data_IF_363688434768
#
_entry.id   IF_363688434768
#
_cell.length_a   1.000
_cell.length_b   1.000
_cell.length_c   1.000
_cell.angle_alpha   90.00
_cell.angle_beta   90.00
_cell.angle_gamma   90.00
#
_symmetry.space_group_name_H-M   'P 1'
#
loop_
_entity.id
_entity.type
_entity.pdbx_description
1 polymer ?
#
# COMPACT_ATOMS: atom_id res chain seq x y z
N UNK A 1 16.54 13.11 -23.22
CA UNK A 1 16.24 11.51 -23.64
C UNK A 1 16.48 10.97 -22.03
N UNK A 2 15.56 10.19 -21.99
CA UNK A 2 15.41 9.25 -20.86
C UNK A 2 16.69 8.81 -20.07
N UNK A 3 16.79 9.05 -18.55
CA UNK A 3 17.98 8.77 -17.73
C UNK A 3 17.24 7.34 -17.19
N UNK A 4 17.97 6.35 -17.37
CA UNK A 4 17.33 5.40 -16.22
C UNK A 4 18.66 5.06 -15.38
N UNK A 5 17.38 5.31 -13.89
CA UNK A 5 18.92 4.94 -13.20
C UNK A 5 18.49 3.44 -12.85
N UNK A 6 19.17 2.81 -13.08
CA UNK A 6 19.52 0.97 -12.86
C UNK A 6 20.52 1.23 -11.35
N UNK A 7 19.48 1.00 -10.12
CA UNK A 7 19.97 0.81 -9.02
C UNK A 7 20.64 -0.45 -8.81
N UNK A 8 21.64 -1.14 -9.36
CA UNK A 8 22.05 -2.50 -8.59
C UNK A 8 22.88 -2.06 -7.42
N UNK A 9 21.86 -3.37 -6.28
CA UNK A 9 22.33 -3.51 -4.81
C UNK A 9 23.29 -4.37 -5.08
N UNK A 10 24.73 -3.98 -4.73
CA UNK A 10 25.37 -5.23 -4.47
C UNK A 10 25.93 -5.54 -2.94
N UNK A 11 25.69 -6.41 -2.75
CA UNK A 11 26.20 -6.88 -1.42
C UNK A 11 27.73 -6.62 -0.95
N UNK A 12 27.47 -6.35 0.53
CA UNK A 12 29.40 -6.28 0.95
C UNK A 12 28.45 -6.16 2.59
N UNK A 13 28.89 -6.86 3.73
CA UNK A 13 29.12 -7.13 4.81
C UNK A 13 28.98 -8.42 5.65
N UNK A 14 29.45 -9.38 6.08
CA UNK A 14 29.15 -10.53 6.39
C UNK A 14 29.60 -10.26 8.23
N UNK A 15 28.71 -11.15 9.15
CA UNK A 15 28.95 -11.50 10.30
C UNK A 15 29.07 -10.33 11.65
N UNK A 16 27.35 -10.73 11.81
CA UNK A 16 27.49 -11.09 13.45
C UNK A 16 26.54 -12.18 13.87
N UNK A 17 26.89 -13.11 14.50
CA UNK A 17 25.84 -14.27 14.96
C UNK A 17 24.90 -14.34 15.78
N UNK A 18 23.86 -14.01 15.68
CA UNK A 18 22.51 -14.03 16.00
C UNK A 18 21.83 -15.42 15.48
N UNK A 19 21.22 -16.37 16.50
CA UNK A 19 20.32 -17.46 15.70
C UNK A 19 19.25 -16.53 16.12
N UNK A 20 18.54 -15.46 15.04
CA UNK A 20 17.15 -15.56 14.63
C UNK A 20 16.96 -16.18 13.53
N UNK A 21 16.09 -16.82 13.35
CA UNK A 21 15.23 -17.85 12.12
C UNK A 21 15.58 -16.11 11.06
N UNK A 22 15.30 -16.55 9.70
CA UNK A 22 14.94 -15.27 9.12
C UNK A 22 13.30 -15.00 9.12
N UNK A 23 12.86 -14.03 9.39
CA UNK A 23 12.07 -13.59 9.99
C UNK A 23 11.12 -14.41 8.35
N UNK A 24 9.83 -15.06 9.06
CA UNK A 24 9.22 -15.81 7.99
C UNK A 24 8.44 -14.73 7.08
N UNK A 25 8.75 -14.71 5.91
CA UNK A 25 7.83 -13.90 4.63
C UNK A 25 6.52 -14.03 4.74
N UNK A 26 5.69 -13.04 4.58
CA UNK A 26 4.18 -12.71 4.86
C UNK A 26 3.72 -13.66 3.50
N UNK A 27 2.58 -14.16 3.64
CA UNK A 27 1.95 -14.76 2.98
C UNK A 27 1.16 -14.13 1.61
N UNK A 28 1.31 -14.72 0.53
CA UNK A 28 1.43 -13.70 -0.62
C UNK A 28 -0.29 -13.36 -0.74
N UNK A 29 -1.00 -13.11 -0.80
CA UNK A 29 -2.34 -12.42 -0.59
C UNK A 29 -2.88 -12.00 -2.04
N UNK A 30 -3.11 -12.88 -3.57
CA UNK A 30 -3.54 -12.43 -4.68
C UNK A 30 -4.14 -11.49 -4.84
N UNK A 31 -5.48 -11.33 -4.20
CA UNK A 31 -6.19 -10.41 -4.18
C UNK A 31 -6.00 -8.86 -3.56
N UNK A 32 -4.86 -8.66 -2.58
CA UNK A 32 -4.43 -7.81 -2.00
C UNK A 32 -3.49 -7.01 -3.32
N UNK A 33 -2.51 -7.99 -3.84
CA UNK A 33 -1.47 -7.89 -5.31
C UNK A 33 -1.95 -7.29 -6.22
N UNK A 34 -3.63 -7.63 -6.79
CA UNK A 34 -4.32 -7.02 -7.55
C UNK A 34 -5.10 -5.46 -7.45
N UNK A 35 -4.76 -5.54 -5.93
CA UNK A 35 -5.23 -4.35 -5.03
C UNK A 35 -6.57 -4.23 -5.07
N UNK A 36 -7.14 -5.60 -4.93
CA UNK A 36 -8.88 -5.65 -4.82
C UNK A 36 -9.17 -4.96 -3.20
N UNK A 37 -10.02 -4.13 -3.12
CA UNK A 37 -10.40 -3.79 -1.81
C UNK A 37 -12.15 -3.04 -1.60
N UNK A 38 -12.89 -2.95 -0.71
CA UNK A 38 -13.91 -2.54 -0.60
C UNK A 38 -13.77 -1.22 0.56
N UNK A 39 -14.53 -0.38 -0.18
CA UNK A 39 -14.94 1.04 1.21
C UNK A 39 -16.20 0.40 1.80
N UNK A 40 -15.67 0.95 3.40
CA UNK A 40 -16.91 0.47 4.07
C UNK A 40 -17.59 2.58 3.81
N UNK A 41 -18.51 2.27 3.56
CA UNK A 41 -19.57 3.91 3.36
C UNK A 41 -19.65 4.59 4.54
N UNK A 42 -19.76 4.06 5.79
CA UNK A 42 -20.09 4.16 6.71
C UNK A 42 -18.85 4.98 7.16
N UNK A 43 -18.04 4.33 7.04
CA UNK A 43 -16.34 4.49 8.12
C UNK A 43 -15.80 5.92 6.48
N UNK A 44 -16.26 5.63 5.49
CA UNK A 44 -15.92 6.39 4.48
C UNK A 44 -15.76 7.97 4.53
N UNK A 45 -17.51 7.76 5.04
CA UNK A 45 -18.01 9.55 5.09
C UNK A 45 -17.96 9.99 6.23
N UNK A 46 -17.31 9.46 7.23
CA UNK A 46 -16.94 9.76 8.57
C UNK A 46 -15.32 10.00 8.72
N UNK A 47 -14.40 9.46 7.88
CA UNK A 47 -13.26 10.19 7.44
C UNK A 47 -13.48 10.97 6.75
N UNK A 48 -13.91 11.38 5.60
CA UNK A 48 -14.36 12.57 4.77
C UNK A 48 -14.11 14.05 5.52
N UNK A 49 -15.25 13.58 6.82
CA UNK A 49 -15.67 14.74 7.86
C UNK A 49 -16.32 15.67 7.11
N UNK A 50 -17.54 15.32 6.23
CA UNK A 50 -18.09 16.49 5.53
C UNK A 50 -18.67 18.04 6.62
N UNK A 51 -18.64 18.67 6.08
CA UNK A 51 -19.29 19.97 6.69
C UNK A 51 -20.81 19.78 6.57
N UNK A 52 -21.46 20.65 7.63
CA UNK A 52 -22.61 20.67 7.70
C UNK A 52 -23.32 21.03 6.33
N UNK A 53 -23.08 22.09 5.55
CA UNK A 53 -23.39 22.63 4.70
C UNK A 53 -23.19 21.77 3.27
N UNK A 54 -22.48 20.77 3.70
CA UNK A 54 -21.98 19.54 2.14
C UNK A 54 -23.26 18.46 2.67
N UNK A 55 -24.26 18.82 3.04
CA UNK A 55 -25.22 17.31 3.33
C UNK A 55 -25.76 16.74 2.72
N UNK A 56 -25.86 17.42 1.18
CA UNK A 56 -26.50 17.32 0.14
C UNK A 56 -25.46 16.46 -1.06
N UNK A 57 -24.38 16.49 -0.55
CA UNK A 57 -23.48 15.80 -1.44
C UNK A 57 -23.10 14.06 -0.93
N UNK A 58 -23.37 14.02 0.46
CA UNK A 58 -23.28 12.64 1.30
C UNK A 58 -24.01 11.66 0.14
N UNK A 59 -24.84 11.79 -0.14
CA UNK A 59 -26.05 10.27 -0.85
C UNK A 59 -25.45 10.56 -2.10
N UNK A 60 -24.71 11.56 -3.29
CA UNK A 60 -24.11 11.34 -4.00
C UNK A 60 -22.68 10.26 -3.98
N UNK A 61 -21.91 11.45 -2.86
CA UNK A 61 -20.88 10.27 -2.61
C UNK A 61 -20.64 8.84 -2.36
N UNK A 62 -22.26 8.52 -1.08
CA UNK A 62 -22.11 6.96 -0.96
C UNK A 62 -22.62 5.88 -2.20
N UNK A 63 -23.45 7.00 -3.05
CA UNK A 63 -23.65 5.88 -4.25
C UNK A 63 -22.74 5.39 -5.43
N UNK A 64 -21.72 6.78 -5.66
CA UNK A 64 -20.59 6.13 -6.30
C UNK A 64 -19.65 5.21 -5.22
N UNK A 65 -19.34 5.13 -4.15
CA UNK A 65 -18.79 3.97 -3.76
C UNK A 65 -19.25 2.70 -3.69
N UNK A 66 -20.87 3.04 -3.37
CA UNK A 66 -21.32 1.59 -3.55
C UNK A 66 -21.29 1.25 -5.35
N UNK A 67 -21.84 1.87 -6.33
CA UNK A 67 -21.48 1.39 -7.53
C UNK A 67 -19.86 1.08 -7.90
N UNK A 68 -18.81 2.29 -6.86
CA UNK A 68 -17.54 1.02 -7.21
C UNK A 68 -17.24 -0.20 -6.55
N UNK A 69 -18.13 -0.52 -5.83
CA UNK A 69 -17.71 -1.62 -4.81
C UNK A 69 -18.25 -2.66 -5.54
N UNK A 70 -19.56 -2.38 -5.94
CA UNK A 70 -20.37 -3.37 -6.97
C UNK A 70 -19.59 -3.60 -8.08
N UNK A 71 -19.11 -2.84 -8.50
CA UNK A 71 -18.40 -2.95 -9.83
C UNK A 71 -16.67 -4.11 -9.47
N UNK A 72 -16.08 -3.45 -8.46
CA UNK A 72 -15.12 -4.46 -7.50
C UNK A 72 -15.11 -5.85 -7.07
N UNK A 73 -16.50 -6.11 -6.75
CA UNK A 73 -17.11 -7.08 -6.10
C UNK A 73 -16.80 -8.52 -7.35
N UNK A 74 -17.77 -7.54 -8.83
CA UNK A 74 -17.60 -8.17 -9.82
C UNK A 74 -16.59 -8.46 -10.40
N UNK A 75 -15.12 -7.36 -10.46
CA UNK A 75 -14.11 -7.73 -10.68
C UNK A 75 -13.49 -8.91 -10.35
N UNK A 76 -13.38 -8.76 -9.02
CA UNK A 76 -13.35 -10.11 -7.82
C UNK A 76 -13.34 -10.95 -7.94
N UNK A 77 -15.02 -11.62 -7.97
CA UNK A 77 -15.93 -12.90 -8.47
C UNK A 77 -15.51 -13.13 -9.59
N UNK A 78 -15.09 -13.03 -10.73
CA UNK A 78 -14.68 -13.27 -12.13
C UNK A 78 -13.04 -13.99 -12.03
N UNK A 79 -12.30 -12.90 -11.15
CA UNK A 79 -11.10 -13.66 -10.94
C UNK A 79 -10.69 -13.96 -10.07
N UNK A 80 -10.94 -14.69 -9.28
CA UNK A 80 -11.32 -15.27 -8.16
C UNK A 80 -10.66 -16.76 -7.93
N UNK A 81 -10.76 -17.58 -9.06
CA UNK A 81 -10.08 -18.22 -9.20
C UNK A 81 -8.88 -18.61 -9.95
N UNK A 82 -8.49 -18.11 -10.57
CA UNK A 82 -7.22 -17.82 -11.20
C UNK A 82 -6.16 -17.24 -10.23
N UNK A 83 -6.74 -15.92 -9.24
CA UNK A 83 -5.81 -15.71 -8.46
C UNK A 83 -5.75 -16.25 -7.07
N UNK A 84 -6.86 -17.49 -6.90
CA UNK A 84 -6.59 -18.70 -5.80
C UNK A 84 -5.28 -19.57 -6.40
N UNK A 85 -5.62 -19.59 -7.80
CA UNK A 85 -4.35 -20.39 -7.87
C UNK A 85 -3.19 -20.42 -8.51
N UNK A 86 -2.65 -18.56 -7.99
CA UNK A 86 -1.67 -17.99 -8.11
C UNK A 86 -0.99 -17.69 -6.89
N UNK A 87 -1.94 -17.61 -5.53
CA UNK A 87 -1.98 -17.77 -4.14
C UNK A 87 -1.16 -18.74 -3.66
N UNK A 88 -2.14 -19.93 -4.41
CA UNK A 88 -1.60 -21.53 -3.64
C UNK A 88 -0.35 -21.66 -4.24
N UNK A 89 -0.14 -21.86 -5.56
CA UNK A 89 1.44 -21.96 -6.25
C UNK A 89 2.33 -20.82 -5.38
N UNK A 90 2.38 -19.56 -5.10
CA UNK A 90 3.34 -18.83 -4.47
C UNK A 90 4.09 -19.18 -3.14
N UNK A 91 2.43 -19.01 -2.25
CA UNK A 91 2.98 -19.81 -0.98
C UNK A 91 3.17 -21.12 -0.66
N UNK A 92 2.75 -22.05 -1.83
CA UNK A 92 3.55 -23.38 -1.58
C UNK A 92 4.92 -23.74 -1.95
N UNK A 93 5.36 -22.80 -2.93
CA UNK A 93 6.81 -22.72 -3.06
C UNK A 93 7.58 -22.15 -2.35
N UNK A 94 6.99 -21.29 -1.47
CA UNK A 94 7.43 -20.45 -0.05
C UNK A 94 9.17 -19.87 -0.52
N UNK A 95 10.29 -20.19 0.44
CA UNK A 95 11.37 -20.02 0.50
C UNK A 95 12.34 -20.48 -0.97
N UNK A 96 11.69 -21.34 -1.28
CA UNK A 96 12.50 -21.74 -2.72
C UNK A 96 12.40 -20.83 -4.39
N UNK A 97 11.30 -20.24 -3.91
CA UNK A 97 11.52 -19.24 -4.88
C UNK A 97 12.68 -17.98 -4.73
N UNK A 98 13.35 -18.01 -3.76
CA UNK A 98 14.51 -17.05 -3.43
C UNK A 98 16.34 -17.96 -3.54
N UNK A 99 15.68 -19.00 -4.04
CA UNK A 99 17.12 -20.06 -4.29
C UNK A 99 17.28 -19.81 -5.43
N UNK A 100 15.92 -20.16 -6.20
CA UNK A 100 16.02 -20.86 -7.76
C UNK A 100 15.53 -19.84 -8.46
N UNK A 101 16.39 -19.54 -9.54
CA UNK A 101 16.34 -17.77 -10.52
C UNK A 101 14.91 -18.50 -11.57
N UNK A 102 14.86 -20.28 -11.86
CA UNK A 102 14.02 -20.48 -12.98
C UNK A 102 12.19 -20.60 -12.26
N UNK A 103 12.02 -20.29 -11.15
CA UNK A 103 11.20 -20.58 -9.86
C UNK A 103 10.84 -19.51 -9.89
N UNK A 104 11.04 -18.48 -9.84
CA UNK A 104 11.41 -16.50 -9.48
C UNK A 104 10.70 -16.42 -10.74
N UNK A 105 11.07 -16.72 -11.90
CA UNK A 105 10.76 -16.05 -13.41
C UNK A 105 9.44 -16.90 -13.73
N UNK A 106 9.54 -18.01 -12.97
CA UNK A 106 7.94 -18.55 -13.44
C UNK A 106 6.52 -17.76 -12.69
N UNK A 107 7.17 -17.49 -11.17
CA UNK A 107 6.51 -17.02 -10.64
C UNK A 107 5.46 -15.42 -10.75
N UNK A 108 6.96 -14.74 -11.43
CA UNK A 108 7.11 -13.56 -12.05
C UNK A 108 5.86 -13.60 -13.48
N UNK A 109 6.04 -14.61 -14.36
CA UNK A 109 5.04 -14.58 -15.35
C UNK A 109 4.06 -14.96 -15.11
N UNK A 110 3.20 -15.88 -13.84
CA UNK A 110 2.14 -15.37 -13.28
C UNK A 110 1.40 -14.66 -13.04
N UNK A 111 2.39 -13.99 -12.42
CA UNK A 111 1.96 -11.98 -11.76
C UNK A 111 1.04 -11.73 -13.15
N UNK A 112 2.59 -11.96 -14.04
CA UNK A 112 2.32 -10.57 -15.04
C UNK A 112 1.06 -11.18 -15.82
N UNK A 113 0.72 -12.42 -16.19
CA UNK A 113 0.00 -12.92 -17.10
C UNK A 113 -1.70 -12.23 -16.44
N UNK A 114 -1.75 -12.35 -15.15
CA UNK A 114 -2.99 -12.93 -13.85
C UNK A 114 -3.40 -11.97 -12.95
N UNK A 115 -2.39 -11.38 -12.46
CA UNK A 115 -3.01 -10.38 -10.99
C UNK A 115 -2.77 -9.11 -11.80
N UNK A 116 -1.71 -8.37 -12.61
CA UNK A 116 -1.27 -7.55 -13.23
C UNK A 116 -2.25 -6.71 -14.05
N UNK A 117 -3.11 -7.48 -14.77
CA UNK A 117 -4.35 -7.22 -15.36
C UNK A 117 -5.71 -6.71 -14.79
N UNK A 118 -5.38 -7.52 -13.66
CA UNK A 118 -6.72 -7.42 -13.13
C UNK A 118 -6.41 -6.04 -11.97
N UNK A 119 -5.18 -6.12 -11.22
CA UNK A 119 -4.68 -4.53 -10.88
C UNK A 119 -4.90 -3.31 -11.54
N UNK A 120 -4.57 -3.27 -12.96
CA UNK A 120 -4.58 -2.26 -13.83
C UNK A 120 -6.25 -1.82 -13.96
N UNK A 121 -7.13 -3.02 -14.46
CA UNK A 121 -8.32 -2.91 -14.16
C UNK A 121 -9.20 -2.60 -13.04
N UNK A 122 -8.60 -2.41 -11.63
CA UNK A 122 -9.41 -2.06 -10.56
C UNK A 122 -8.59 -0.67 -10.42
N UNK A 123 -7.13 0.00 -10.36
CA UNK A 123 -6.63 1.14 -10.96
C UNK A 123 -7.22 1.95 -11.81
N UNK A 124 -7.96 1.59 -13.13
CA UNK A 124 -8.87 2.15 -13.74
C UNK A 124 -10.35 2.66 -13.26
N UNK A 125 -11.00 1.61 -12.03
CA UNK A 125 -12.10 2.10 -11.77
C UNK A 125 -11.99 2.87 -10.46
N UNK A 126 -10.52 2.99 -9.82
CA UNK A 126 -10.25 3.98 -9.05
C UNK A 126 -10.02 4.99 -9.28
N UNK A 127 -9.27 5.38 -10.18
CA UNK A 127 -9.07 6.71 -10.98
C UNK A 127 -10.66 6.96 -11.45
N UNK A 128 -11.60 6.46 -11.94
CA UNK A 128 -12.57 6.87 -12.69
C UNK A 128 -13.27 7.30 -11.32
N UNK A 129 -13.28 6.78 -9.97
CA UNK A 129 -13.89 7.30 -8.96
C UNK A 129 -13.66 8.25 -8.63
N UNK A 130 -12.21 8.31 -8.52
CA UNK A 130 -11.69 9.80 -7.83
C UNK A 130 -11.83 10.83 -8.81
N UNK A 131 -11.67 11.02 -10.16
CA UNK A 131 -12.44 11.92 -10.90
C UNK A 131 -13.72 12.48 -10.81
N UNK A 132 -14.92 11.56 -10.67
CA UNK A 132 -16.09 12.07 -10.17
C UNK A 132 -15.85 12.91 -8.86
N UNK A 133 -15.47 12.17 -7.84
CA UNK A 133 -15.53 12.45 -6.91
C UNK A 133 -14.67 14.20 -6.50
N UNK A 134 -13.54 14.01 -7.14
CA UNK A 134 -13.09 15.37 -7.38
C UNK A 134 -14.09 16.85 -8.06
N UNK A 135 -15.22 16.20 -8.82
CA UNK A 135 -15.90 17.24 -9.29
C UNK A 135 -17.57 17.63 -8.09
N UNK A 136 -17.40 16.84 -7.58
CA UNK A 136 -18.55 16.79 -6.23
C UNK A 136 -17.93 17.32 -5.01
N UNK A 137 -16.91 16.72 -4.72
CA UNK A 137 -16.87 17.40 -3.18
C UNK A 137 -15.95 18.79 -3.16
N UNK A 138 -15.78 19.03 -2.08
CA UNK A 138 -15.05 20.40 -1.62
C UNK A 138 -13.73 20.37 -1.47
N UNK A 139 -12.51 20.95 -2.49
CA UNK A 139 -11.00 20.77 -2.29
C UNK A 139 -10.95 19.71 -0.95
N UNK A 140 -11.20 20.08 0.23
CA UNK A 140 -10.93 20.03 1.69
C UNK A 140 -11.47 18.33 1.81
N UNK A 141 -12.67 18.22 0.92
CA UNK A 141 -13.03 17.06 1.52
C UNK A 141 -12.93 15.82 0.69
N UNK A 142 -12.16 16.60 -0.88
CA UNK A 142 -11.63 15.79 -1.71
C UNK A 142 -9.94 14.91 -0.88
N UNK A 143 -9.80 16.13 -0.38
CA UNK A 143 -8.35 16.02 0.19
C UNK A 143 -8.19 14.84 1.32
N UNK A 144 -9.05 14.64 2.09
CA UNK A 144 -9.70 13.97 2.96
C UNK A 144 -9.77 12.40 2.89
N UNK A 145 -11.23 12.23 1.34
CA UNK A 145 -10.75 11.44 0.53
C UNK A 145 -9.53 10.23 -0.08
N UNK A 146 -8.77 11.07 -0.48
CA UNK A 146 -7.50 11.03 -0.97
C UNK A 146 -6.93 10.31 0.21
N UNK A 147 -6.37 10.92 1.39
CA UNK A 147 -5.88 10.44 2.62
C UNK A 147 -6.58 9.00 2.98
N UNK A 148 -8.09 8.77 2.55
CA UNK A 148 -8.90 8.16 3.43
C UNK A 148 -8.21 6.55 2.46
N UNK A 149 -8.62 6.96 1.06
CA UNK A 149 -8.06 6.16 0.00
C UNK A 149 -6.81 5.58 0.36
N UNK A 150 -5.78 6.10 0.13
CA UNK A 150 -4.64 5.57 0.76
C UNK A 150 -4.21 5.09 1.49
N UNK A 151 -4.97 5.08 2.80
CA UNK A 151 -4.94 4.34 3.87
C UNK A 151 -5.33 3.06 4.24
N UNK A 152 -6.39 3.16 2.96
CA UNK A 152 -7.13 1.58 2.47
C UNK A 152 -6.38 0.55 1.80
N UNK A 153 -5.67 1.29 1.06
CA UNK A 153 -4.53 0.41 0.07
C UNK A 153 -3.33 0.33 0.62
N UNK A 154 -2.43 1.09 1.62
CA UNK A 154 -2.09 0.94 2.77
C UNK A 154 -1.90 -0.43 3.36
N UNK A 155 -3.15 -0.78 3.81
CA UNK A 155 -3.39 -2.08 4.51
C UNK A 155 -3.32 -3.39 3.88
N UNK A 156 -3.52 -3.13 2.50
CA UNK A 156 -3.26 -4.48 1.70
C UNK A 156 -1.66 -5.19 1.42
N UNK A 157 -0.74 -4.23 1.54
CA UNK A 157 0.61 -4.24 1.73
C UNK A 157 0.81 -5.02 2.88
N UNK A 158 1.26 -6.12 2.94
CA UNK A 158 2.00 -7.15 3.78
C UNK A 158 2.37 -6.07 5.11
N UNK A 159 2.43 -6.19 6.17
CA UNK A 159 3.24 -5.43 7.52
C UNK A 159 4.70 -6.13 7.39
N UNK A 160 5.46 -5.53 7.25
CA UNK A 160 7.18 -6.10 7.20
C UNK A 160 7.04 -6.30 8.75
N UNK A 161 7.92 -8.14 9.04
CA UNK A 161 7.67 -8.38 10.22
C UNK A 161 9.09 -7.66 10.97
N UNK A 162 8.30 -6.95 11.98
CA UNK A 162 8.93 -6.43 13.27
C UNK A 162 10.31 -7.36 13.19
N UNK A 163 11.00 -6.70 12.99
CA UNK A 163 12.76 -7.47 13.93
C UNK A 163 12.55 -6.83 15.22
N UNK A 164 12.23 -7.20 16.18
CA UNK A 164 12.46 -6.97 17.91
C UNK A 164 13.34 -6.73 17.56
N UNK A 165 14.11 -6.00 17.17
CA UNK A 165 15.35 -5.49 17.92
C UNK A 165 14.94 -4.90 18.91
N UNK A 166 14.60 -5.17 19.79
CA UNK A 166 14.94 -3.94 20.65
C UNK A 166 15.64 -2.76 20.68
N UNK A 167 15.56 -1.60 19.98
CA UNK A 167 16.00 -0.93 19.86
C UNK A 167 16.12 -0.10 21.46
N UNK A 168 16.93 -0.21 22.37
CA UNK A 168 17.90 0.11 23.48
C UNK A 168 17.40 1.74 23.29
N UNK A 169 16.31 2.28 23.23
CA UNK A 169 16.46 3.64 23.47
C UNK A 169 17.59 3.89 24.46
N UNK A 170 18.68 4.57 23.82
CA UNK A 170 19.98 4.84 24.27
C UNK A 170 19.43 6.68 24.56
N UNK A 171 18.68 6.49 25.87
CA UNK A 171 18.62 7.65 26.16
C UNK A 171 20.16 8.88 26.99
N UNK A 172 20.15 9.32 25.25
CA UNK A 172 20.99 10.35 25.17
C UNK A 172 20.56 11.53 24.97
N UNK A 173 19.55 11.80 25.83
CA UNK A 173 19.61 13.19 26.28
C UNK A 173 20.32 14.32 25.78
N UNK A 174 19.55 15.17 25.28
CA UNK A 174 19.16 16.55 26.13
C UNK A 174 20.20 17.44 26.28
N UNK A 175 21.50 17.15 25.16
CA UNK A 175 22.99 18.40 25.17
C UNK A 175 22.79 19.21 24.14
N UNK A 176 21.64 19.45 23.52
CA UNK A 176 21.91 20.18 22.27
C UNK A 176 20.94 21.85 22.55
N UNK A 177 20.52 22.60 23.97
CA UNK A 177 19.41 23.32 24.19
C UNK A 177 20.03 24.40 25.03
N UNK A 178 21.47 23.94 25.90
CA UNK A 178 22.54 25.01 25.98
C UNK A 178 23.84 25.49 26.04
N UNK A 179 24.32 26.14 24.51
CA UNK A 179 25.29 26.42 24.85
C UNK A 179 25.35 27.68 23.33
N UNK A 180 25.31 29.06 24.23
CA UNK A 180 25.85 29.80 23.44
C UNK A 180 24.56 30.66 22.66
N UNK A 181 24.46 31.42 22.58
CA UNK A 181 24.20 33.02 23.46
C UNK A 181 25.42 33.43 22.92
N UNK A 182 25.17 34.80 22.35
CA UNK A 182 26.37 35.99 21.99
C UNK A 182 27.14 36.14 20.41
N UNK A 183 26.92 37.03 19.72
CA UNK A 183 27.69 37.60 18.59
C UNK A 183 27.04 37.40 17.61
N UNK A 184 26.03 38.06 16.60
CA UNK A 184 26.69 39.69 16.49
C UNK A 184 26.26 40.34 15.01
N UNK A 185 25.59 42.02 15.32
CA UNK A 185 25.58 42.55 14.37
C UNK A 185 26.31 42.77 12.65
N UNK A 186 25.65 43.08 12.28
CA UNK A 186 26.71 43.66 10.82
C UNK A 186 27.68 42.87 9.44
N UNK A 187 27.12 42.87 8.68
CA UNK A 187 26.82 44.01 7.79
C UNK A 187 26.01 43.45 6.41
#
# INVERSE_FOLDING_TARGET
MKNFFLITFLCVGFSIFGQNEPPKMPKYVAKNAAGIFFYNIVEATEKVKFKSSEKDVIPVFTKELKNYNSIIKKISFLNTPKLMEVELTINSMGEQIYKNQDLADRVKGMITEVVLPVRDSVLKKEEALNKKLETILSKRSFKRWIRYQNKQKEKLIPEQPQNNQNRATNNSMMMRRNRMGMGGRRF
#
